data_IF_838434887141
#
_entry.id   IF_838434887141
#
_cell.length_a   1.000
_cell.length_b   1.000
_cell.length_c   1.000
_cell.angle_alpha   90.00
_cell.angle_beta   90.00
_cell.angle_gamma   90.00
#
_symmetry.space_group_name_H-M   'P 1'
#
loop_
_entity.id
_entity.type
_entity.pdbx_description
1 polymer ?
#
# COMPACT_ATOMS: atom_id res chain seq x y z
N UNK A 1 -0.37 75.91 15.61
CA UNK A 1 -1.48 74.22 15.35
C UNK A 1 -2.26 74.54 14.32
N UNK A 2 -1.57 74.27 13.28
CA UNK A 2 -2.21 74.20 11.76
C UNK A 2 -2.26 72.86 11.32
N UNK A 3 -2.98 73.01 11.40
CA UNK A 3 -4.07 71.26 10.99
C UNK A 3 -3.30 70.11 9.93
N UNK A 4 -2.61 69.19 10.52
CA UNK A 4 -2.44 68.19 9.35
C UNK A 4 -3.84 67.87 9.10
N UNK A 5 -4.70 67.73 8.97
CA UNK A 5 -5.80 66.97 8.71
C UNK A 5 -6.10 67.52 7.24
N UNK A 6 -5.69 69.28 6.89
CA UNK A 6 -5.74 70.18 5.58
C UNK A 6 -5.48 69.42 4.17
N UNK A 7 -4.39 68.60 4.86
CA UNK A 7 -3.53 67.85 3.42
C UNK A 7 -4.14 66.85 2.99
N UNK A 8 -4.85 65.85 3.71
CA UNK A 8 -5.75 64.93 3.01
C UNK A 8 -6.74 64.85 2.59
N UNK A 9 -7.85 66.72 3.35
CA UNK A 9 -9.11 67.08 2.32
C UNK A 9 -9.21 67.79 1.02
N UNK A 10 -7.81 68.12 0.28
CA UNK A 10 -8.00 68.21 -0.81
C UNK A 10 -8.44 67.24 -2.19
N UNK A 11 -9.27 67.59 -2.64
CA UNK A 11 -9.47 66.57 -3.71
C UNK A 11 -8.48 65.95 -4.38
N UNK A 12 -6.99 66.66 -4.65
CA UNK A 12 -5.88 66.33 -4.73
C UNK A 12 -5.23 65.15 -4.12
N UNK A 13 -5.15 65.31 -3.03
CA UNK A 13 -4.92 64.27 -2.01
C UNK A 13 -5.74 62.57 -1.93
N UNK A 14 -6.87 63.09 -2.00
CA UNK A 14 -8.15 61.80 -2.16
C UNK A 14 -7.94 61.16 -3.46
N UNK A 15 -7.85 62.23 -4.52
CA UNK A 15 -7.32 61.24 -6.13
C UNK A 15 -6.08 60.31 -5.69
N UNK A 16 -4.92 61.06 -5.08
CA UNK A 16 -3.78 60.46 -4.93
C UNK A 16 -3.72 59.22 -3.94
N UNK A 17 -4.51 59.57 -2.90
CA UNK A 17 -4.50 57.89 -1.77
C UNK A 17 -5.37 56.99 -2.98
N UNK A 18 -6.53 57.35 -3.31
CA UNK A 18 -7.30 56.18 -4.66
C UNK A 18 -5.96 55.68 -5.06
N UNK A 19 -5.73 56.61 -6.38
CA UNK A 19 -4.40 55.90 -7.04
C UNK A 19 -3.17 55.17 -6.29
N UNK A 20 -3.08 55.58 -5.32
CA UNK A 20 -1.73 54.53 -4.50
C UNK A 20 -2.70 53.53 -4.18
N UNK A 21 -4.04 53.25 -3.60
CA UNK A 21 -4.95 52.27 -3.50
C UNK A 21 -4.46 51.32 -4.13
N UNK A 22 -5.24 51.88 -5.45
CA UNK A 22 -6.02 51.14 -6.73
C UNK A 22 -3.91 50.21 -6.79
N UNK A 23 -2.88 50.95 -7.00
CA UNK A 23 -1.52 50.74 -7.57
C UNK A 23 -1.31 49.67 -6.36
N UNK A 24 -1.61 49.71 -5.16
CA UNK A 24 -1.44 48.65 -4.13
C UNK A 24 -2.21 47.23 -4.39
N UNK A 25 -3.60 47.69 -4.76
CA UNK A 25 -4.55 46.55 -4.84
C UNK A 25 -3.82 45.37 -6.27
N UNK A 26 -3.65 45.71 -7.42
CA UNK A 26 -2.82 45.52 -8.28
C UNK A 26 -1.59 44.79 -8.20
N UNK A 27 -0.68 45.25 -7.14
CA UNK A 27 0.15 44.69 -6.76
C UNK A 27 -0.04 43.53 -6.41
N UNK A 28 -0.61 43.67 -5.30
CA UNK A 28 -0.73 42.47 -4.35
C UNK A 28 -1.66 41.25 -5.28
N UNK A 29 -2.27 41.47 -6.19
CA UNK A 29 -2.79 40.56 -6.94
C UNK A 29 -2.46 40.00 -8.21
N UNK A 30 -1.24 40.29 -8.36
CA UNK A 30 0.09 40.06 -8.95
C UNK A 30 1.06 38.92 -8.00
N UNK A 31 1.19 39.44 -6.88
CA UNK A 31 1.99 38.41 -6.27
C UNK A 31 1.17 37.33 -5.84
N UNK A 32 -0.07 37.82 -5.29
CA UNK A 32 -1.04 36.40 -5.19
C UNK A 32 -1.24 35.30 -6.36
N UNK A 33 -1.29 35.96 -7.97
CA UNK A 33 -1.29 35.36 -8.95
C UNK A 33 0.04 34.48 -8.66
N UNK A 34 1.42 35.37 -8.59
CA UNK A 34 3.18 34.94 -8.66
C UNK A 34 2.87 33.70 -7.72
N UNK A 35 2.43 34.15 -6.13
CA UNK A 35 2.00 32.56 -5.88
C UNK A 35 1.79 31.58 -5.82
N UNK A 36 0.13 31.75 -6.54
CA UNK A 36 -0.45 30.72 -7.05
C UNK A 36 0.30 29.60 -8.05
N UNK A 37 0.35 30.02 -8.89
CA UNK A 37 1.40 29.56 -9.78
C UNK A 37 2.93 29.42 -9.26
N UNK A 38 3.97 29.63 -8.80
CA UNK A 38 4.89 29.06 -7.88
C UNK A 38 4.51 27.97 -6.98
N UNK A 39 3.06 27.73 -6.45
CA UNK A 39 2.42 26.26 -6.07
C UNK A 39 2.48 25.68 -6.76
N UNK A 40 2.07 25.41 -7.76
CA UNK A 40 2.18 24.61 -8.68
C UNK A 40 0.96 23.27 -8.95
N UNK A 41 -0.16 23.89 -7.90
CA UNK A 41 -1.15 22.99 -8.15
C UNK A 41 -2.37 23.18 -9.08
N UNK A 42 -2.36 22.16 -10.16
CA UNK A 42 -3.61 21.99 -11.56
C UNK A 42 -4.81 22.06 -10.66
N UNK A 43 -5.76 22.45 -10.63
CA UNK A 43 -7.24 22.89 -10.33
C UNK A 43 -7.95 21.71 -11.23
N UNK A 44 -8.32 20.74 -11.35
CA UNK A 44 -9.51 20.58 -12.48
C UNK A 44 -11.34 20.69 -12.27
N UNK A 45 -11.76 20.70 -12.68
CA UNK A 45 -12.95 20.72 -12.65
C UNK A 45 -13.45 19.31 -11.78
N UNK A 46 -14.55 19.16 -11.38
CA UNK A 46 -15.15 17.75 -10.55
C UNK A 46 -15.09 16.61 -11.27
N UNK A 47 -14.57 15.62 -11.47
CA UNK A 47 -13.99 14.53 -12.39
C UNK A 47 -14.07 13.04 -11.13
N UNK A 48 -14.29 11.87 -12.27
CA UNK A 48 -14.39 10.64 -11.85
C UNK A 48 -12.83 9.91 -11.02
N UNK A 49 -12.86 9.22 -10.22
CA UNK A 49 -11.75 9.01 -10.01
C UNK A 49 -10.71 7.96 -11.31
N UNK A 50 -11.87 7.42 -11.65
CA UNK A 50 -11.34 6.34 -13.11
C UNK A 50 -10.54 7.21 -13.76
N UNK A 51 -10.98 8.62 -13.96
CA UNK A 51 -10.08 9.41 -15.08
C UNK A 51 -8.50 9.61 -15.05
N UNK A 52 -8.16 9.38 -13.62
CA UNK A 52 -7.09 9.20 -13.36
C UNK A 52 -6.28 7.94 -13.55
N UNK A 53 -6.96 6.99 -14.16
CA UNK A 53 -6.08 6.09 -15.06
C UNK A 53 -6.51 5.69 -16.29
N UNK A 54 -5.26 6.16 -16.59
CA UNK A 54 -4.97 5.86 -18.32
C UNK A 54 -4.94 4.17 -18.16
N UNK A 55 -5.23 3.74 -19.42
CA UNK A 55 -5.60 1.92 -19.75
C UNK A 55 -3.93 2.23 -20.54
N UNK A 56 -3.89 3.33 -21.52
CA UNK A 56 -2.63 3.16 -22.38
C UNK A 56 -1.21 3.57 -21.71
N UNK A 57 -1.38 3.80 -20.52
CA UNK A 57 -0.15 4.16 -19.26
C UNK A 57 0.46 2.81 -18.71
N UNK A 58 1.65 2.47 -18.44
CA UNK A 58 2.01 1.59 -17.92
C UNK A 58 1.87 1.60 -16.13
N UNK A 59 1.42 1.09 -15.94
CA UNK A 59 0.22 0.90 -14.21
C UNK A 59 1.63 0.64 -13.65
N UNK A 60 1.64 1.83 -12.51
CA UNK A 60 2.60 2.43 -11.55
C UNK A 60 2.32 1.83 -10.17
N UNK A 61 3.18 1.88 -9.01
CA UNK A 61 2.81 1.86 -7.83
C UNK A 61 2.08 3.13 -7.26
N UNK A 62 0.95 2.34 -6.59
CA UNK A 62 -0.07 3.70 -5.93
C UNK A 62 -0.41 3.58 -4.89
N UNK A 63 -0.68 4.88 -4.04
CA UNK A 63 -1.54 5.12 -2.43
C UNK A 63 -2.60 5.73 -3.06
N UNK A 64 -3.52 5.19 -2.11
CA UNK A 64 -4.99 5.62 -2.12
C UNK A 64 -5.34 5.84 -0.38
N UNK A 65 -5.06 7.00 -0.32
CA UNK A 65 -5.22 7.43 1.52
C UNK A 65 -5.65 8.70 1.67
N UNK A 66 -6.65 8.23 2.63
CA UNK A 66 -8.01 8.69 3.14
C UNK A 66 -9.34 8.96 2.55
N UNK A 67 -10.17 9.78 2.58
CA UNK A 67 -11.70 10.29 1.93
C UNK A 67 -12.15 9.11 2.05
N UNK A 68 -13.40 8.86 1.29
CA UNK A 68 -14.75 8.36 0.96
C UNK A 68 -13.86 6.96 0.84
N UNK A 69 -14.27 5.80 1.41
CA UNK A 69 -14.41 4.28 1.23
C UNK A 69 -15.05 4.01 -0.28
N UNK A 70 -16.14 4.36 -0.56
CA UNK A 70 -16.31 4.09 -2.26
C UNK A 70 -15.44 4.27 -3.07
N UNK A 71 -14.93 5.98 -3.03
CA UNK A 71 -14.02 6.36 -4.03
C UNK A 71 -12.89 5.64 -3.98
N UNK A 72 -12.23 5.31 -2.62
CA UNK A 72 -11.13 4.32 -3.02
C UNK A 72 -11.77 2.88 -3.82
N UNK A 73 -12.79 2.11 -3.16
CA UNK A 73 -13.48 1.06 -4.07
C UNK A 73 -12.91 1.06 -5.83
N UNK A 74 -13.82 2.31 -6.17
CA UNK A 74 -13.75 2.70 -7.54
C UNK A 74 -12.23 2.50 -8.27
N UNK A 75 -11.52 3.17 -7.26
CA UNK A 75 -10.18 3.42 -7.79
C UNK A 75 -9.49 2.11 -7.64
N UNK A 76 -9.77 1.34 -6.85
CA UNK A 76 -8.82 -0.06 -6.53
C UNK A 76 -9.49 -0.81 -7.68
N UNK A 77 -10.36 -0.95 -8.21
CA UNK A 77 -11.45 -1.46 -9.23
C UNK A 77 -11.02 -1.43 -10.57
N UNK A 78 -11.04 -0.05 -10.87
CA UNK A 78 -10.04 0.71 -11.97
C UNK A 78 -8.74 0.26 -12.05
N UNK A 79 -8.02 0.38 -10.91
CA UNK A 79 -6.43 -0.29 -10.90
C UNK A 79 -6.53 -1.74 -11.66
N UNK A 80 -7.50 -2.44 -10.86
CA UNK A 80 -7.06 -3.53 -11.01
C UNK A 80 -7.90 -4.51 -12.37
N UNK A 81 -8.44 -3.14 -13.34
CA UNK A 81 -8.63 -3.32 -14.58
C UNK A 81 -7.48 -2.89 -15.30
N UNK A 82 -7.12 -1.97 -15.17
CA UNK A 82 -5.90 -1.55 -15.42
C UNK A 82 -4.99 -2.81 -15.91
N UNK A 83 -4.65 -3.20 -15.22
CA UNK A 83 -3.43 -4.32 -14.49
C UNK A 83 -4.20 -5.53 -15.09
N UNK A 84 -4.91 -5.92 -15.35
CA UNK A 84 -5.53 -7.01 -15.87
C UNK A 84 -5.46 -6.82 -17.24
N UNK A 85 -5.49 -5.62 -17.82
CA UNK A 85 -5.76 -5.23 -19.11
C UNK A 85 -4.15 -5.27 -19.32
N UNK A 86 -2.91 -5.29 -19.12
CA UNK A 86 -1.89 -4.55 -18.94
C UNK A 86 -1.01 -6.60 -18.70
N UNK A 87 -1.78 -7.86 -18.35
CA UNK A 87 -1.36 -8.98 -18.41
C UNK A 87 -1.00 -9.12 -16.72
N UNK A 88 -1.09 -8.00 -15.51
CA UNK A 88 -0.94 -8.37 -14.76
C UNK A 88 -2.05 -9.43 -14.14
N UNK A 89 -1.30 -10.37 -12.73
CA UNK A 89 -2.57 -10.86 -11.87
C UNK A 89 -2.51 -10.22 -11.23
N UNK A 90 -3.79 -9.58 -10.79
CA UNK A 90 -4.11 -8.74 -9.39
C UNK A 90 -4.36 -9.83 -8.43
N UNK A 91 -3.77 -9.82 -7.66
CA UNK A 91 -4.22 -10.14 -5.75
C UNK A 91 -4.26 -9.28 -4.79
N UNK A 92 -5.15 -9.20 -4.07
CA UNK A 92 -6.13 -8.17 -3.95
C UNK A 92 -6.08 -8.68 -1.88
N UNK A 93 -5.61 -8.35 -1.06
CA UNK A 93 -5.03 -8.40 0.05
C UNK A 93 -6.08 -7.11 1.28
N UNK A 94 -6.87 -8.09 1.97
CA UNK A 94 -7.82 -7.12 2.91
C UNK A 94 -8.21 -7.63 4.04
N UNK A 95 -8.53 -6.78 5.63
CA UNK A 95 -8.80 -7.09 6.56
C UNK A 95 -10.32 -7.08 6.73
N UNK A 96 -11.21 -8.17 6.81
CA UNK A 96 -12.05 -8.06 6.76
C UNK A 96 -13.18 -7.27 5.84
N UNK A 97 -12.57 -6.28 4.82
CA UNK A 97 -13.49 -5.73 3.96
C UNK A 97 -14.85 -6.22 3.04
N UNK A 98 -15.66 -6.20 3.65
CA UNK A 98 -16.80 -7.35 2.87
C UNK A 98 -17.14 -6.19 1.77
N UNK A 99 -17.41 -4.90 2.23
CA UNK A 99 -17.59 -3.51 0.93
C UNK A 99 -16.93 -4.06 -0.45
N UNK A 100 -15.25 -3.76 -0.01
CA UNK A 100 -14.43 -4.08 -1.57
C UNK A 100 -15.13 -5.35 -2.26
N UNK A 101 -15.38 -6.81 -0.83
CA UNK A 101 -15.61 -8.17 -2.02
C UNK A 101 -16.85 -7.89 -3.05
N UNK A 102 -18.11 -7.42 -2.22
CA UNK A 102 -19.41 -6.67 -2.78
C UNK A 102 -18.98 -6.00 -3.86
N UNK A 103 -18.14 -5.06 -4.35
CA UNK A 103 -17.70 -4.26 -5.23
C UNK A 103 -17.11 -4.84 -6.34
N UNK A 104 -15.95 -5.43 -6.02
CA UNK A 104 -15.24 -6.18 -7.01
C UNK A 104 -15.89 -7.73 -7.88
N UNK A 105 -17.04 -8.00 -6.71
CA UNK A 105 -18.11 -9.26 -7.60
C UNK A 105 -18.98 -8.36 -8.81
N UNK A 106 -19.21 -7.04 -8.05
CA UNK A 106 -19.92 -5.94 -9.22
C UNK A 106 -19.52 -5.62 -10.15
N UNK A 107 -18.61 -5.50 -10.08
CA UNK A 107 -17.28 -4.48 -11.50
C UNK A 107 -17.34 -6.30 -12.66
N UNK A 108 -16.73 -6.90 -11.67
CA UNK A 108 -16.22 -7.99 -12.51
C UNK A 108 -16.57 -9.54 -13.19
N UNK A 109 -17.58 -9.56 -12.00
CA UNK A 109 -18.44 -10.92 -11.69
C UNK A 109 -17.78 -11.87 -11.31
N UNK A 110 -18.32 -13.30 -10.52
CA UNK A 110 -17.70 -14.37 -9.85
C UNK A 110 -16.77 -15.56 -10.43
N UNK A 111 -17.27 -15.18 -12.58
CA UNK A 111 -16.19 -15.92 -13.45
C UNK A 111 -14.38 -15.24 -12.95
N UNK A 112 -14.31 -14.19 -13.20
CA UNK A 112 -13.48 -13.59 -13.50
C UNK A 112 -12.28 -13.46 -12.09
N UNK A 113 -12.94 -13.51 -11.12
CA UNK A 113 -12.51 -12.71 -9.58
C UNK A 113 -12.74 -14.22 -8.68
N UNK A 114 -11.48 -15.00 -8.29
CA UNK A 114 -11.57 -16.09 -7.17
C UNK A 114 -11.75 -15.38 -5.70
N UNK A 115 -12.49 -15.43 -4.97
CA UNK A 115 -12.62 -15.11 -3.32
C UNK A 115 -12.05 -16.47 -2.78
N UNK A 116 -11.52 -16.08 -2.13
CA UNK A 116 -10.80 -16.86 -0.66
C UNK A 116 -11.29 -15.54 1.18
N UNK A 117 -11.96 -16.40 1.32
CA UNK A 117 -12.36 -15.90 2.69
C UNK A 117 -13.25 -16.97 3.57
N UNK A 118 -13.47 -16.70 4.85
CA UNK A 118 -14.48 -17.61 5.03
C UNK A 118 -15.75 -17.98 4.61
N UNK A 119 -16.21 -17.98 4.03
CA UNK A 119 -17.27 -18.28 3.15
C UNK A 119 -16.86 -19.38 2.06
N UNK A 120 -15.64 -19.24 1.34
CA UNK A 120 -14.84 -19.96 0.72
C UNK A 120 -13.82 -20.05 1.11
N UNK A 121 -13.62 -20.99 2.01
CA UNK A 121 -12.51 -22.01 2.22
C UNK A 121 -11.80 -22.75 1.35
N UNK A 122 -11.12 -22.12 0.48
CA UNK A 122 -10.24 -23.15 -0.66
C UNK A 122 -9.17 -22.56 -0.70
N UNK A 123 -8.52 -21.78 0.07
CA UNK A 123 -6.95 -22.03 -0.27
C UNK A 123 -6.31 -23.13 -0.35
N UNK A 124 -5.62 -23.39 -0.65
CA UNK A 124 -4.17 -24.17 -0.73
C UNK A 124 -2.68 -23.78 -1.19
N UNK A 125 -1.79 -23.17 -0.82
CA UNK A 125 -1.11 -22.81 -1.57
C UNK A 125 0.28 -23.62 -2.21
N UNK A 126 -0.10 -24.92 -2.12
CA UNK A 126 0.39 -25.88 -2.56
C UNK A 126 0.22 -26.85 -3.73
N UNK A 127 -1.15 -26.42 -4.14
CA UNK A 127 -1.98 -27.24 -5.45
C UNK A 127 -0.68 -27.12 -6.27
N UNK A 128 -0.50 -28.21 -7.28
CA UNK A 128 0.03 -27.61 -8.93
C UNK A 128 1.33 -27.38 -8.46
N UNK A 129 1.99 -27.50 -7.28
CA UNK A 129 3.21 -27.26 -6.57
C UNK A 129 4.53 -28.59 -7.04
N UNK A 130 5.93 -28.35 -6.60
CA UNK A 130 6.98 -29.77 -7.01
C UNK A 130 6.87 -29.66 -4.82
N UNK A 131 7.74 -30.29 -5.17
CA UNK A 131 8.12 -30.54 -3.11
C UNK A 131 9.21 -28.99 -2.95
N UNK A 132 10.18 -29.43 -4.00
CA UNK A 132 11.15 -27.98 -3.84
C UNK A 132 10.57 -26.34 -3.26
N UNK A 133 8.82 -26.36 -4.42
CA UNK A 133 8.47 -25.03 -4.14
C UNK A 133 7.73 -25.38 -2.80
N UNK A 134 6.90 -26.05 -2.52
CA UNK A 134 6.49 -26.36 -1.15
C UNK A 134 7.38 -25.86 0.03
N UNK A 135 8.55 -26.92 -0.04
CA UNK A 135 9.33 -26.33 0.81
C UNK A 135 9.82 -24.90 0.91
N UNK A 136 9.88 -24.07 -0.38
CA UNK A 136 10.56 -22.88 -0.18
C UNK A 136 9.73 -22.28 0.23
N UNK A 137 8.17 -22.37 -0.49
CA UNK A 137 7.14 -21.74 0.73
C UNK A 137 6.85 -21.46 2.34
N UNK A 138 7.59 -22.75 2.55
CA UNK A 138 7.54 -22.90 4.21
C UNK A 138 8.91 -22.33 4.65
N UNK A 139 9.47 -22.34 4.05
CA UNK A 139 11.00 -21.93 4.55
C UNK A 139 10.72 -20.77 4.83
N UNK A 140 10.50 -20.39 3.64
CA UNK A 140 10.02 -18.60 2.97
C UNK A 140 9.28 -17.66 4.15
N UNK A 141 8.56 -18.43 4.33
CA UNK A 141 7.28 -18.16 5.32
C UNK A 141 7.30 -18.26 6.96
N UNK A 142 8.45 -18.86 7.32
CA UNK A 142 8.60 -18.48 8.70
C UNK A 142 8.85 -17.37 9.18
N UNK A 143 8.90 -17.22 10.48
CA UNK A 143 9.09 -16.25 11.14
C UNK A 143 10.29 -16.24 12.67
N UNK A 144 10.51 -15.31 13.02
CA UNK A 144 11.79 -15.58 13.96
C UNK A 144 10.91 -16.15 15.12
N UNK A 145 10.10 -16.56 15.63
CA UNK A 145 9.31 -17.47 16.46
C UNK A 145 9.33 -18.77 15.98
N UNK A 146 9.90 -19.29 15.19
CA UNK A 146 10.13 -21.14 14.31
C UNK A 146 11.03 -20.90 13.91
N UNK A 147 12.25 -21.09 14.57
CA UNK A 147 13.41 -20.98 14.39
C UNK A 147 13.88 -22.66 13.27
N UNK A 148 13.18 -22.26 12.01
CA UNK A 148 13.50 -23.97 11.52
C UNK A 148 14.75 -24.04 10.67
N UNK A 149 15.70 -24.61 11.08
CA UNK A 149 16.91 -24.29 10.71
C UNK A 149 17.06 -25.22 8.94
N UNK A 150 18.10 -25.00 8.13
CA UNK A 150 17.90 -25.26 7.05
C UNK A 150 18.18 -26.85 6.60
N UNK A 151 18.27 -27.55 7.83
CA UNK A 151 18.26 -28.76 7.89
C UNK A 151 16.55 -29.75 7.70
N UNK A 152 15.48 -28.52 8.01
CA UNK A 152 14.32 -28.48 8.23
C UNK A 152 13.72 -29.05 7.28
N UNK A 153 14.49 -28.56 5.73
CA UNK A 153 13.80 -28.80 4.62
C UNK A 153 13.57 -30.53 4.60
N UNK A 154 14.76 -31.05 4.68
CA UNK A 154 14.65 -32.47 4.97
C UNK A 154 13.34 -33.04 5.53
N UNK A 155 12.94 -33.14 6.87
CA UNK A 155 11.79 -32.91 6.86
C UNK A 155 10.46 -33.02 6.20
N UNK A 156 10.11 -31.85 5.99
CA UNK A 156 9.26 -31.19 4.62
C UNK A 156 9.05 -32.05 3.77
N UNK A 157 10.04 -32.39 3.13
CA UNK A 157 10.86 -33.09 1.60
C UNK A 157 10.18 -34.09 2.00
N UNK A 158 10.45 -35.39 3.59
CA UNK A 158 10.33 -36.57 3.72
C UNK A 158 8.45 -36.58 3.38
N UNK A 159 7.96 -35.70 4.63
CA UNK A 159 6.33 -35.25 4.38
C UNK A 159 5.97 -35.55 2.65
N UNK A 160 6.48 -34.68 2.11
CA UNK A 160 6.11 -34.24 0.61
C UNK A 160 5.96 -35.76 -0.12
N UNK A 161 7.44 -36.43 0.25
CA UNK A 161 7.76 -37.57 -0.61
C UNK A 161 6.72 -38.57 0.03
N UNK A 162 6.37 -38.94 1.19
CA UNK A 162 5.49 -39.55 1.63
C UNK A 162 4.28 -39.99 1.44
N UNK A 163 3.80 -38.35 1.08
CA UNK A 163 2.43 -37.99 0.13
C UNK A 163 2.20 -38.52 -0.94
N UNK A 164 3.15 -37.96 -1.43
CA UNK A 164 3.31 -38.54 -3.08
C UNK A 164 3.41 -40.47 -3.70
N UNK A 165 4.03 -40.62 -2.48
CA UNK A 165 4.60 -42.27 -2.48
C UNK A 165 3.22 -42.33 -2.65
N UNK A 166 1.80 -42.37 -2.58
CA UNK A 166 0.63 -42.85 -2.95
C UNK A 166 -0.46 -42.08 -3.32
N UNK A 167 1.11 -41.79 -4.80
CA UNK A 167 0.20 -40.86 -5.73
C UNK A 167 -0.65 -40.14 -5.24
N UNK A 168 -0.95 -39.14 -4.48
CA UNK A 168 -1.82 -38.33 -3.78
C UNK A 168 -0.92 -36.58 -4.17
N UNK A 169 -1.78 -35.65 -4.04
CA UNK A 169 -1.34 -34.37 -4.46
C UNK A 169 -0.92 -33.57 -3.17
N UNK A 170 0.25 -32.96 -2.69
CA UNK A 170 0.20 -32.71 -1.45
C UNK A 170 -0.80 -31.44 -1.60
N UNK A 171 -1.39 -31.29 -0.14
CA UNK A 171 -2.01 -30.03 -0.09
C UNK A 171 -1.95 -29.64 1.89
N UNK A 172 -1.70 -28.62 2.06
CA UNK A 172 -1.36 -27.90 2.95
C UNK A 172 -1.86 -28.42 4.18
N UNK A 173 -2.63 -28.88 4.18
CA UNK A 173 -3.85 -29.32 5.31
C UNK A 173 -3.42 -30.97 5.97
N UNK A 174 -2.78 -31.66 4.60
CA UNK A 174 -1.90 -32.79 4.91
C UNK A 174 -0.64 -32.42 6.31
N UNK A 175 -0.52 -31.54 5.71
CA UNK A 175 1.39 -30.81 6.93
C UNK A 175 0.56 -30.76 8.29
N UNK A 176 -0.83 -29.91 8.51
CA UNK A 176 -1.43 -29.52 9.38
C UNK A 176 -1.68 -30.65 10.42
N UNK A 177 -2.46 -31.91 9.56
CA UNK A 177 -3.02 -33.01 10.11
C UNK A 177 -1.51 -34.15 10.32
N UNK A 178 -0.35 -33.64 9.65
CA UNK A 178 0.76 -34.60 9.39
C UNK A 178 0.77 -35.69 11.35
N UNK A 179 0.80 -36.65 11.47
CA UNK A 179 1.08 -37.40 12.59
C UNK A 179 2.54 -37.34 13.13
N UNK A 180 3.04 -35.96 13.75
CA UNK A 180 4.76 -36.01 13.46
C UNK A 180 5.21 -37.29 14.46
N UNK A 181 4.75 -37.03 15.21
CA UNK A 181 5.30 -38.37 16.46
C UNK A 181 5.39 -40.07 15.82
N UNK A 182 4.50 -40.06 14.94
CA UNK A 182 4.06 -41.26 14.44
C UNK A 182 4.79 -41.16 13.30
N UNK A 183 5.23 -40.35 12.43
CA UNK A 183 5.41 -40.64 10.90
C UNK A 183 6.00 -41.38 10.53
N UNK A 184 7.21 -41.49 10.95
CA UNK A 184 8.19 -43.01 11.05
C UNK A 184 7.33 -44.36 10.46
N UNK A 185 6.82 -44.82 11.83
CA UNK A 185 5.82 -45.96 11.87
C UNK A 185 5.25 -45.76 10.81
N UNK A 186 4.29 -44.75 10.38
CA UNK A 186 3.37 -44.76 9.16
C UNK A 186 4.30 -45.06 7.96
N UNK A 187 5.25 -44.84 7.94
CA UNK A 187 6.27 -45.30 6.35
C UNK A 187 6.34 -46.56 6.69
N UNK A 188 6.38 -47.28 7.56
CA UNK A 188 6.87 -48.54 7.86
C UNK A 188 5.65 -49.52 7.86
N UNK A 189 4.67 -48.98 8.08
CA UNK A 189 2.79 -49.61 7.83
C UNK A 189 2.66 -49.43 6.63
N UNK A 190 3.11 -48.51 5.87
CA UNK A 190 2.86 -48.66 4.10
C UNK A 190 3.78 -49.14 3.98
N UNK A 191 5.11 -49.83 3.90
CA UNK A 191 6.05 -50.54 3.42
C UNK A 191 5.10 -51.81 3.52
N UNK A 192 5.07 -52.44 4.74
CA UNK A 192 4.73 -53.47 5.57
C UNK A 192 3.45 -53.60 4.71
N UNK A 193 2.52 -52.92 4.28
CA UNK A 193 1.21 -53.37 3.50
C UNK A 193 1.25 -53.22 1.94
N UNK A 194 2.64 -53.10 1.46
CA UNK A 194 2.67 -53.09 0.33
C UNK A 194 2.71 -51.65 -0.73
N UNK A 195 2.32 -50.72 0.46
CA UNK A 195 1.94 -49.07 -0.57
C UNK A 195 2.78 -48.45 -1.07
N UNK A 196 4.22 -49.02 -0.20
CA UNK A 196 4.94 -48.20 -1.32
C UNK A 196 6.61 -49.65 -1.48
N UNK A 197 7.48 -49.37 -1.85
CA UNK A 197 8.47 -50.30 -2.11
C UNK A 197 9.48 -49.84 -1.16
N UNK A 198 10.48 -51.09 -0.58
CA UNK A 198 11.36 -50.60 0.00
C UNK A 198 12.06 -49.56 -0.02
N UNK A 199 12.63 -49.61 -1.62
CA UNK A 199 13.40 -48.41 -1.58
C UNK A 199 13.32 -46.93 -1.81
N UNK A 200 11.96 -46.82 -1.87
CA UNK A 200 10.96 -45.66 -1.72
C UNK A 200 11.08 -45.41 -0.14
N UNK A 201 10.28 -46.10 1.06
CA UNK A 201 10.20 -46.03 2.19
C UNK A 201 11.53 -45.60 2.43
N UNK A 202 12.71 -46.45 2.52
CA UNK A 202 14.49 -46.30 2.85
C UNK A 202 14.65 -44.72 2.66
N UNK A 203 14.09 -44.11 1.43
CA UNK A 203 14.54 -42.47 0.92
C UNK A 203 14.07 -41.83 1.92
N UNK A 204 12.19 -42.11 2.21
CA UNK A 204 11.85 -41.17 2.59
C UNK A 204 12.11 -41.48 4.76
N UNK A 205 12.58 -42.30 5.01
CA UNK A 205 12.96 -42.75 6.31
C UNK A 205 13.89 -41.42 6.65
N UNK A 206 15.06 -41.93 5.61
CA UNK A 206 16.64 -41.08 5.47
C UNK A 206 16.41 -39.47 5.51
N UNK A 207 15.25 -38.87 4.21
CA UNK A 207 14.95 -37.63 4.72
C UNK A 207 14.74 -37.46 6.04
N UNK A 208 13.48 -38.08 6.93
CA UNK A 208 12.99 -37.42 8.21
C UNK A 208 13.52 -37.79 8.91
N UNK A 209 14.74 -38.49 8.94
CA UNK A 209 16.10 -38.70 9.76
C UNK A 209 17.01 -37.92 10.10
N UNK A 210 16.92 -36.95 8.86
CA UNK A 210 17.85 -35.81 8.54
C UNK A 210 17.32 -34.65 9.03
N UNK A 211 15.97 -34.67 9.02
CA UNK A 211 15.15 -33.44 9.17
C UNK A 211 14.83 -33.46 10.92
N UNK A 212 14.98 -34.20 11.98
CA UNK A 212 13.98 -35.13 12.90
C UNK A 212 14.71 -33.43 13.52
N UNK A 213 15.70 -33.05 13.85
CA UNK A 213 16.05 -31.58 14.92
C UNK A 213 14.58 -31.11 14.14
N UNK A 214 13.87 -30.66 13.36
CA UNK A 214 13.57 -29.54 13.64
C UNK A 214 11.94 -30.12 13.66
N UNK A 215 11.80 -31.38 13.63
CA UNK A 215 10.63 -31.72 13.46
C UNK A 215 9.15 -30.47 14.93
N UNK A 216 9.89 -30.42 16.09
CA UNK A 216 9.19 -29.42 16.87
C UNK A 216 8.70 -28.48 16.62
N UNK A 217 9.89 -27.24 15.74
CA UNK A 217 9.89 -26.39 14.95
C UNK A 217 8.66 -26.30 14.14
N UNK A 218 8.77 -27.37 12.90
CA UNK A 218 7.88 -27.67 12.32
C UNK A 218 6.19 -27.89 12.26
N UNK A 219 6.37 -28.89 13.54
CA UNK A 219 4.45 -29.16 14.07
C UNK A 219 3.96 -27.72 14.44
N UNK A 220 4.88 -27.36 15.46
CA UNK A 220 4.55 -25.97 15.77
C UNK A 220 4.05 -24.72 14.89
N UNK A 221 5.10 -24.93 13.62
CA UNK A 221 4.69 -24.04 12.72
C UNK A 221 3.25 -24.22 12.30
N UNK A 222 3.14 -25.37 11.94
CA UNK A 222 1.45 -25.57 10.85
C UNK A 222 0.61 -25.88 12.73
N UNK A 223 1.03 -26.18 13.33
CA UNK A 223 -0.20 -25.91 14.64
C UNK A 223 -0.73 -24.22 14.68
N UNK A 224 -0.04 -23.06 14.81
CA UNK A 224 0.04 -21.76 14.60
C UNK A 224 -0.44 -21.34 13.06
N UNK A 225 -0.09 -21.85 11.91
CA UNK A 225 -0.81 -22.05 10.82
C UNK A 225 -2.63 -22.33 10.55
N UNK A 226 -2.87 -23.59 11.55
CA UNK A 226 -4.22 -24.13 11.75
C UNK A 226 -4.65 -22.72 12.28
N UNK A 227 -3.92 -22.04 13.42
CA UNK A 227 -5.38 -21.42 14.43
C UNK A 227 -5.34 -19.89 13.40
N UNK A 228 -4.20 -19.56 12.74
CA UNK A 228 -4.79 -18.19 11.99
C UNK A 228 -5.53 -18.35 10.98
N UNK A 229 -5.57 -19.73 10.01
CA UNK A 229 -5.91 -19.85 8.60
C UNK A 229 -6.81 -20.71 8.42
N UNK A 230 -7.37 -21.62 9.68
CA UNK A 230 -8.33 -22.42 9.13
C UNK A 230 -9.62 -22.10 8.54
N UNK A 231 -10.26 -21.22 8.53
CA UNK A 231 -11.42 -20.09 7.95
C UNK A 231 -11.24 -20.25 6.87
N UNK A 232 -9.87 -19.98 6.18
CA UNK A 232 -10.07 -19.94 4.72
C UNK A 232 -8.96 -21.20 4.25
N UNK A 233 -8.35 -22.10 4.75
CA UNK A 233 -7.89 -23.45 4.05
C UNK A 233 -8.46 -24.04 3.52
N UNK A 234 -8.46 -24.83 2.48
CA UNK A 234 -9.00 -25.90 2.09
C UNK A 234 -8.84 -26.80 2.83
N UNK A 235 -10.27 -27.96 3.10
CA UNK A 235 -9.92 -29.25 4.28
C UNK A 235 -10.63 -30.14 3.48
N UNK A 236 -9.87 -31.62 4.23
CA UNK A 236 -10.61 -32.77 3.75
C UNK A 236 -11.50 -32.90 2.73
N UNK A 237 -12.46 -32.59 3.40
CA UNK A 237 -13.85 -32.24 2.87
C UNK A 237 -13.93 -31.87 1.29
N UNK A 238 -13.02 -30.62 1.04
CA UNK A 238 -13.60 -29.83 -0.06
C UNK A 238 -12.49 -29.18 -1.11
N UNK A 239 -11.44 -30.59 -0.80
CA UNK A 239 -10.19 -30.42 -2.17
C UNK A 239 -10.24 -30.39 -3.16
N UNK A 240 -11.59 -30.83 -3.79
CA UNK A 240 -11.75 -30.98 -4.82
C UNK A 240 -11.65 -29.28 -5.78
N UNK A 241 -12.32 -28.18 -4.68
CA UNK A 241 -12.75 -26.97 -4.73
C UNK A 241 -10.97 -26.06 -4.64
N UNK A 242 -10.13 -27.13 -3.80
CA UNK A 242 -8.93 -26.27 -3.26
C UNK A 242 -8.42 -25.27 -4.58
N UNK A 243 -7.72 -24.49 -4.17
CA UNK A 243 -6.98 -23.50 -5.43
C UNK A 243 -6.02 -22.72 -4.52
N UNK A 244 -4.77 -22.51 -5.26
CA UNK A 244 -3.80 -21.93 -5.61
C UNK A 244 -3.72 -20.31 -6.08
N UNK A 245 -3.11 -19.54 -5.67
CA UNK A 245 -2.84 -18.13 -6.67
C UNK A 245 -2.28 -18.52 -7.48
N UNK A 246 -1.03 -19.70 -7.47
CA UNK A 246 -0.44 -20.04 -8.78
C UNK A 246 -1.36 -20.42 -9.74
N UNK A 247 -2.62 -21.07 -9.41
CA UNK A 247 -3.89 -22.05 -10.43
C UNK A 247 -4.28 -21.03 -11.00
N UNK A 248 -4.99 -20.16 -10.00
CA UNK A 248 -5.49 -18.34 -10.58
C UNK A 248 -4.55 -18.21 -11.46
N UNK A 249 -3.36 -17.69 -11.24
CA UNK A 249 -2.56 -16.95 -12.30
C UNK A 249 -2.72 -17.53 -13.91
N UNK A 250 -2.41 -18.54 -13.91
CA UNK A 250 -2.30 -19.87 -14.68
C UNK A 250 -3.91 -19.66 -16.10
N UNK A 251 -4.98 -19.27 -14.70
CA UNK A 251 -6.13 -19.07 -15.70
C UNK A 251 -6.43 -17.36 -15.95
N UNK A 252 -5.55 -16.89 -15.75
CA UNK A 252 -5.71 -15.04 -15.88
C UNK A 252 -6.72 -14.32 -15.02
N UNK A 253 -6.72 -15.08 -13.93
CA UNK A 253 -8.14 -14.60 -13.04
C UNK A 253 -7.22 -13.71 -12.09
N UNK A 254 -8.27 -12.82 -11.16
CA UNK A 254 -7.93 -12.05 -9.69
C UNK A 254 -7.97 -12.87 -8.93
N UNK A 255 -7.27 -12.82 -7.55
CA UNK A 255 -7.50 -13.28 -6.74
C UNK A 255 -8.29 -12.51 -5.61
N UNK A 256 -8.99 -12.38 -4.83
CA UNK A 256 -9.22 -11.49 -3.64
C UNK A 256 -8.75 -12.39 -2.28
N UNK A 257 -8.32 -12.34 -0.83
CA UNK A 257 -8.22 -12.55 0.40
C UNK A 257 -8.45 -11.69 1.06
N UNK A 258 -9.43 -12.75 1.59
CA UNK A 258 -10.14 -11.76 3.20
C UNK A 258 -8.26 -12.23 3.95
N UNK A 259 -7.98 -11.85 4.82
CA UNK A 259 -7.02 -12.02 6.10
C UNK A 259 -8.14 -12.33 7.75
N UNK A 260 -8.74 -11.45 7.70
CA UNK A 260 -9.75 -11.11 9.08
C UNK A 260 -9.13 -10.69 9.70
N UNK A 261 -7.79 -10.44 9.79
CA UNK A 261 -7.20 -9.73 10.84
C UNK A 261 -5.46 -9.49 10.37
N UNK A 262 -5.10 -8.42 10.33
CA UNK A 262 -3.18 -7.97 10.20
C UNK A 262 -2.36 -8.74 11.49
N UNK A 263 -3.11 -9.68 12.81
CA UNK A 263 -2.73 -10.31 14.08
C UNK A 263 -1.97 -11.68 12.44
N UNK A 264 -2.67 -12.12 11.60
CA UNK A 264 -3.10 -13.49 11.14
C UNK A 264 -1.26 -13.19 10.08
N UNK A 265 -0.15 -12.91 10.92
CA UNK A 265 0.93 -12.91 9.99
C UNK A 265 1.46 -14.21 9.36
N UNK A 266 1.11 -15.03 9.78
CA UNK A 266 1.81 -16.72 9.14
C UNK A 266 0.98 -16.71 8.12
N UNK A 267 -0.38 -16.56 8.05
CA UNK A 267 -1.34 -16.68 6.93
C UNK A 267 -0.55 -15.71 6.06
N UNK A 268 -0.08 -14.11 6.13
CA UNK A 268 0.10 -12.84 5.00
C UNK A 268 1.03 -14.09 4.28
N UNK A 269 2.72 -14.05 5.57
CA UNK A 269 3.45 -14.65 4.63
C UNK A 269 3.57 -16.26 4.27
N UNK A 270 2.24 -16.93 4.17
CA UNK A 270 2.29 -17.97 3.20
C UNK A 270 1.76 -17.27 1.88
N UNK A 271 1.16 -16.28 1.78
CA UNK A 271 0.33 -15.65 0.54
C UNK A 271 1.54 -14.65 -0.14
N UNK A 272 2.42 -14.27 0.40
CA UNK A 272 3.82 -13.20 0.43
C UNK A 272 4.73 -14.34 -0.11
N UNK A 273 4.90 -15.67 0.21
CA UNK A 273 5.85 -16.38 -0.49
C UNK A 273 5.59 -17.32 -1.86
N UNK A 274 4.03 -17.58 -2.31
CA UNK A 274 3.87 -17.98 -3.01
C UNK A 274 3.74 -16.95 -4.45
N UNK A 275 3.77 -15.46 -3.84
CA UNK A 275 3.44 -14.40 -4.32
C UNK A 275 5.04 -14.16 -5.35
N UNK A 276 5.96 -14.21 -3.77
CA UNK A 276 7.10 -14.26 -4.56
C UNK A 276 7.84 -15.26 -5.36
N UNK A 277 7.27 -16.16 -5.34
CA UNK A 277 7.46 -17.75 -6.31
C UNK A 277 7.06 -17.37 -7.97
N UNK A 278 5.87 -16.74 -7.30
CA UNK A 278 5.07 -16.43 -9.24
C UNK A 278 6.21 -15.63 -9.66
N UNK A 279 6.85 -14.26 -9.00
CA UNK A 279 7.26 -13.22 -9.67
C UNK A 279 9.05 -14.02 -10.14
N UNK A 280 9.50 -14.54 -8.88
CA UNK A 280 10.76 -15.74 -9.45
C UNK A 280 10.35 -16.23 -11.11
N UNK A 281 8.89 -16.70 -11.25
CA UNK A 281 8.92 -17.29 -11.98
C UNK A 281 8.49 -16.91 -13.57
N UNK A 282 8.95 -15.27 -13.30
CA UNK A 282 8.67 -14.31 -14.14
C UNK A 282 6.89 -13.55 -14.40
N UNK A 283 6.15 -14.17 -13.74
CA UNK A 283 4.78 -13.41 -13.16
C UNK A 283 4.59 -12.42 -13.10
N UNK A 284 3.49 -11.59 -13.82
CA UNK A 284 3.52 -10.45 -13.24
C UNK A 284 2.62 -9.74 -12.68
N UNK A 285 2.89 -9.91 -11.31
CA UNK A 285 1.82 -9.44 -9.98
C UNK A 285 1.25 -7.89 -9.49
N UNK A 286 -0.18 -7.67 -9.76
CA UNK A 286 -0.20 -6.89 -8.93
C UNK A 286 -1.01 -6.54 -7.52
N UNK A 287 -0.64 -6.31 -6.66
CA UNK A 287 -0.64 -6.31 -5.56
C UNK A 287 -1.46 -5.30 -4.91
N UNK A 288 -2.71 -5.45 -4.46
CA UNK A 288 -3.49 -4.49 -3.68
C UNK A 288 -3.43 -5.12 -2.30
N UNK A 289 -3.16 -3.81 -1.28
CA UNK A 289 -3.05 -3.89 0.31
C UNK A 289 -4.01 -3.20 0.35
N UNK A 290 -5.14 -3.39 0.70
CA UNK A 290 -5.93 -2.43 1.66
C UNK A 290 -6.61 -2.86 2.93
N UNK A 291 -6.15 -1.52 3.71
CA UNK A 291 -5.89 -1.53 5.43
C UNK A 291 -4.48 -2.63 5.85
N UNK A 292 -4.28 -3.16 5.08
CA UNK A 292 -3.09 -4.30 5.39
C UNK A 292 -1.30 -3.78 6.03
N UNK A 293 -0.89 -3.70 7.50
CA UNK A 293 -0.38 -3.15 7.80
C UNK A 293 1.31 -3.64 7.70
N UNK A 294 2.39 -3.15 6.85
CA UNK A 294 3.35 -3.94 6.27
C UNK A 294 4.32 -3.72 7.73
N UNK A 295 4.29 -3.12 8.75
CA UNK A 295 5.34 -3.43 10.17
C UNK A 295 5.11 -4.77 9.96
N UNK A 296 6.48 -5.36 10.37
CA UNK A 296 6.84 -6.23 11.25
C UNK A 296 6.66 -7.44 10.37
N UNK A 297 6.06 -7.29 9.06
CA UNK A 297 6.36 -8.42 8.43
C UNK A 297 7.20 -8.18 7.22
N UNK A 298 9.11 -9.05 7.34
CA UNK A 298 9.45 -8.48 6.27
C UNK A 298 9.23 -8.90 5.13
N UNK A 299 8.56 -9.96 4.35
CA UNK A 299 7.94 -10.36 3.49
C UNK A 299 7.39 -9.36 2.46
N UNK A 300 6.32 -9.06 2.85
CA UNK A 300 5.43 -7.06 2.79
C UNK A 300 6.15 -6.02 2.44
N UNK A 301 7.31 -6.46 3.72
CA UNK A 301 8.39 -4.91 3.51
C UNK A 301 9.02 -5.00 2.42
N UNK A 302 9.72 -5.97 2.16
CA UNK A 302 11.11 -6.29 1.02
C UNK A 302 10.22 -6.37 -0.30
N UNK A 303 8.72 -6.90 -0.14
CA UNK A 303 7.90 -6.82 -1.77
C UNK A 303 8.11 -5.48 -1.45
N UNK A 304 7.32 -4.23 -0.88
CA UNK A 304 7.41 -3.22 -1.16
C UNK A 304 8.81 -2.48 -1.67
N UNK A 305 9.60 -2.23 -0.81
CA UNK A 305 10.73 -2.39 -1.37
C UNK A 305 11.51 -2.85 -2.82
N UNK A 306 10.84 -3.50 -3.02
CA UNK A 306 11.65 -3.89 -4.52
C UNK A 306 10.45 -3.70 -5.85
N UNK A 307 9.26 -3.47 -5.11
CA UNK A 307 8.03 -2.94 -6.05
C UNK A 307 8.92 -1.89 -7.39
N UNK A 308 7.83 -2.77 -8.43
CA UNK A 308 8.83 -1.92 -10.19
C UNK A 308 7.54 -2.89 -11.20
N UNK A 309 8.09 -2.70 -12.24
CA UNK A 309 7.66 -3.26 -13.61
C UNK A 309 6.53 -4.36 -13.61
N UNK A 310 7.39 -5.26 -12.73
CA UNK A 310 7.05 -6.95 -13.08
C UNK A 310 6.43 -7.28 -11.48
N UNK A 311 6.21 -6.58 -10.18
CA UNK A 311 5.43 -6.09 -8.88
C UNK A 311 4.97 -5.35 -8.81
N UNK A 312 4.12 -4.43 -9.21
CA UNK A 312 3.15 -3.29 -8.72
C UNK A 312 2.27 -3.59 -7.57
N UNK A 313 2.47 -2.45 -7.14
CA UNK A 313 1.21 -2.02 -5.87
C UNK A 313 0.77 -1.24 -5.63
N UNK A 314 -0.65 -1.01 -5.16
CA UNK A 314 -1.67 -0.54 -4.90
C UNK A 314 -1.68 -0.83 -3.33
N UNK A 315 -1.58 0.32 -2.37
CA UNK A 315 -2.13 0.57 -0.72
C UNK A 315 -2.83 1.50 -1.09
N UNK A 316 -3.83 1.00 -0.11
CA UNK A 316 -4.95 1.73 0.06
C UNK A 316 -5.26 1.23 1.76
N UNK A 317 -6.16 2.87 1.92
CA UNK A 317 -6.54 2.47 3.47
C UNK A 317 -6.93 4.15 4.04
N UNK A 318 -7.80 4.14 5.31
CA UNK A 318 -8.10 5.43 5.70
C UNK A 318 -6.96 6.35 6.19
N UNK A 319 -5.92 5.71 6.13
CA UNK A 319 -4.29 6.45 6.24
C UNK A 319 -3.36 5.56 6.55
N UNK A 320 -2.84 5.56 5.13
CA UNK A 320 -1.71 4.80 4.55
C UNK A 320 -0.66 4.56 5.36
N UNK A 321 -0.28 5.97 5.60
CA UNK A 321 0.95 6.25 6.73
C UNK A 321 0.86 6.12 8.00
N UNK A 322 -0.31 6.03 8.47
CA UNK A 322 -0.24 5.11 9.91
C UNK A 322 -0.27 3.55 9.64
N UNK A 323 -0.57 2.99 8.55
CA UNK A 323 -0.53 1.73 8.62
C UNK A 323 1.02 1.21 8.61
N UNK A 324 2.23 2.06 8.56
CA UNK A 324 3.25 1.69 8.70
C UNK A 324 4.08 2.05 10.37
N UNK A 325 2.95 2.72 11.50
CA UNK A 325 3.51 2.68 12.96
C UNK A 325 4.15 2.99 13.26
N UNK A 326 4.53 4.30 12.24
CA UNK A 326 5.17 5.52 12.94
C UNK A 326 7.29 4.80 12.05
N UNK A 327 7.26 3.59 11.21
CA UNK A 327 8.42 3.70 10.23
C UNK A 327 9.06 4.55 9.58
N UNK A 328 8.76 5.74 9.93
CA UNK A 328 9.15 6.32 8.45
C UNK A 328 10.09 6.54 7.47
N UNK A 329 11.41 5.97 7.83
CA UNK A 329 12.42 5.17 7.06
C UNK A 329 11.71 4.02 5.82
N UNK A 330 10.73 2.63 6.53
CA UNK A 330 10.10 2.17 5.54
C UNK A 330 8.77 2.97 4.51
N UNK A 331 8.69 3.53 5.42
CA UNK A 331 7.23 4.30 4.46
C UNK A 331 7.86 5.69 3.24
N UNK A 332 8.93 6.08 3.75
CA UNK A 332 9.46 7.18 2.71
C UNK A 332 10.17 6.37 1.44
N UNK A 333 11.02 5.05 1.42
CA UNK A 333 10.94 3.89 0.94
C UNK A 333 10.60 3.74 0.26
N UNK A 334 9.24 2.93 0.17
CA UNK A 334 8.03 2.55 -0.44
C UNK A 334 7.86 3.84 -1.29
N UNK A 335 7.31 5.36 -0.82
CA UNK A 335 6.77 6.21 -1.45
C UNK A 335 7.71 6.76 -2.20
N UNK A 336 8.73 6.54 -2.26
CA UNK A 336 10.01 6.63 -3.67
C UNK A 336 9.75 6.21 -4.79
N UNK A 337 8.92 4.83 -4.81
CA UNK A 337 8.89 4.07 -5.71
C UNK A 337 7.29 4.28 -6.01
N UNK A 338 6.29 5.10 -5.67
CA UNK A 338 5.15 5.12 -5.86
C UNK A 338 5.42 5.80 -7.05
N UNK A 339 4.13 5.75 -8.03
CA UNK A 339 4.09 7.11 -9.46
C UNK A 339 3.32 7.71 -8.84
N UNK A 340 2.43 7.31 -8.14
CA UNK A 340 1.12 8.21 -7.86
C UNK A 340 0.77 8.19 -6.57
N UNK A 341 0.20 9.23 -6.28
CA UNK A 341 -0.73 9.28 -4.87
C UNK A 341 -1.83 10.11 -4.91
N UNK A 342 -2.62 9.29 -4.11
CA UNK A 342 -4.60 9.89 -4.34
C UNK A 342 -4.24 10.40 -2.92
N UNK A 343 -4.51 11.77 -2.46
CA UNK A 343 -4.88 12.25 -1.30
C UNK A 343 -5.82 12.48 -0.43
N UNK A 344 -6.95 12.36 -0.03
CA UNK A 344 -7.66 13.32 0.72
C UNK A 344 -7.81 13.07 2.26
N UNK A 345 -8.78 13.58 2.74
CA UNK A 345 -8.95 14.29 4.31
C UNK A 345 -8.30 13.26 5.33
N UNK A 346 -7.35 13.48 6.19
CA UNK A 346 -6.68 13.02 7.29
C UNK A 346 -7.27 13.58 8.77
N UNK A 347 -7.46 13.02 9.77
CA UNK A 347 -7.60 13.38 10.82
C UNK A 347 -6.18 13.36 11.94
N UNK A 348 -5.61 12.57 11.71
CA UNK A 348 -4.28 13.04 12.20
C UNK A 348 -3.37 13.83 11.97
N UNK A 349 -3.27 14.66 12.76
CA UNK A 349 -1.97 16.16 12.67
C UNK A 349 -0.79 15.75 11.97
N UNK A 350 -0.42 14.28 12.84
CA UNK A 350 0.98 13.55 12.25
C UNK A 350 1.04 13.33 10.47
N UNK A 351 0.15 12.43 10.21
CA UNK A 351 -0.16 12.25 9.06
C UNK A 351 -0.41 13.31 8.19
N UNK A 352 -0.71 14.27 7.97
CA UNK A 352 -1.25 15.22 7.51
C UNK A 352 0.62 16.07 7.26
N UNK A 353 1.05 16.32 8.05
CA UNK A 353 2.51 16.75 8.09
C UNK A 353 3.39 16.34 7.67
N UNK A 354 3.20 14.89 7.41
CA UNK A 354 4.13 13.69 6.66
C UNK A 354 3.82 14.23 5.22
N UNK A 355 2.41 13.48 4.48
CA UNK A 355 2.06 13.73 3.66
C UNK A 355 2.08 15.43 3.23
N UNK A 356 2.16 16.36 4.21
CA UNK A 356 2.46 17.81 3.35
C UNK A 356 4.12 18.18 3.39
N UNK A 357 5.10 17.22 3.85
CA UNK A 357 6.49 17.37 3.75
C UNK A 357 6.73 16.50 2.28
N UNK A 358 5.98 15.66 2.13
CA UNK A 358 6.29 14.42 1.16
C UNK A 358 5.86 15.87 -0.36
N UNK A 359 5.01 16.03 -0.61
CA UNK A 359 4.78 17.06 -1.49
C UNK A 359 6.04 18.33 -1.85
N UNK A 360 6.14 18.57 -0.90
CA UNK A 360 7.33 19.33 -0.28
C UNK A 360 6.93 20.89 -0.33
N UNK A 361 7.56 22.18 -0.69
CA UNK A 361 7.73 23.43 -0.25
C UNK A 361 7.87 24.45 -1.71
N UNK A 362 7.10 25.46 -1.55
CA UNK A 362 7.94 27.00 -2.41
C UNK A 362 8.01 28.18 -2.03
N UNK A 363 8.67 28.98 -2.99
CA UNK A 363 9.09 30.01 -1.77
C UNK A 363 8.20 30.97 -2.55
N UNK A 364 7.39 31.18 -1.41
CA UNK A 364 5.83 32.25 -1.32
C UNK A 364 6.55 33.95 -0.95
N UNK A 365 6.22 34.74 -1.85
CA UNK A 365 6.06 35.63 -1.48
C UNK A 365 5.59 36.91 -0.82
N UNK A 366 5.90 37.60 0.21
CA UNK A 366 5.29 38.17 1.20
C UNK A 366 6.10 39.68 1.33
N UNK A 367 4.62 40.21 1.38
CA UNK A 367 4.89 42.18 1.56
C UNK A 367 5.03 42.45 3.22
N UNK A 368 5.98 42.65 3.45
CA UNK A 368 6.07 43.45 4.78
C UNK A 368 5.95 44.97 4.32
N UNK A 369 4.92 45.71 4.56
CA UNK A 369 5.47 47.27 5.24
C UNK A 369 5.99 47.53 6.55
N UNK A 370 7.55 48.33 6.11
CA UNK A 370 8.10 48.81 7.75
C UNK A 370 7.82 50.59 7.55
N UNK A 371 6.74 50.55 8.61
CA UNK A 371 6.67 52.07 8.81
C UNK A 371 7.85 52.37 9.80
N UNK A 372 8.59 53.88 9.48
CA UNK A 372 9.50 54.09 10.33
C UNK A 372 8.97 55.80 10.47
N UNK A 373 8.59 56.19 11.44
CA UNK A 373 8.80 57.54 11.73
C UNK A 373 10.04 57.94 12.08
N UNK A 374 10.71 58.59 11.46
CA UNK A 374 12.00 59.64 12.03
C UNK A 374 11.72 60.73 12.51
N UNK A 375 11.95 60.77 13.74
CA UNK A 375 11.30 62.25 14.46
C UNK A 375 12.98 62.78 14.69
N UNK A 376 13.29 63.91 13.87
CA UNK A 376 14.76 64.65 14.15
C UNK A 376 14.18 66.03 14.78
N UNK A 377 14.73 66.16 15.56
CA UNK A 377 14.77 67.00 16.62
C UNK A 377 16.12 67.93 16.34
N UNK A 378 15.81 68.81 15.36
CA UNK A 378 17.34 69.74 14.94
C UNK A 378 16.33 70.67 14.23
N UNK A 379 15.74 71.91 14.72
CA UNK A 379 15.65 73.67 14.15
C UNK A 379 14.73 73.21 13.35
N UNK A 380 13.73 72.56 12.39
CA UNK A 380 12.93 72.68 11.89
C UNK A 380 11.79 71.71 12.02
N UNK A 381 10.51 71.49 12.32
CA UNK A 381 9.82 70.31 12.09
C UNK A 381 9.32 69.48 10.72
N UNK A 382 10.23 68.50 10.31
CA UNK A 382 10.18 68.15 9.19
C UNK A 382 9.74 66.47 9.29
N UNK A 383 8.84 66.09 9.67
CA UNK A 383 7.77 64.97 9.67
C UNK A 383 7.75 64.40 8.13
N UNK A 384 8.98 63.30 8.36
CA UNK A 384 9.35 62.08 7.30
C UNK A 384 9.02 61.01 7.36
N UNK A 385 7.46 60.12 7.05
CA UNK A 385 7.25 59.26 6.56
C UNK A 385 7.81 58.45 5.69
N UNK A 386 8.67 57.46 5.78
CA UNK A 386 9.12 56.44 5.12
C UNK A 386 8.37 54.98 4.97
N UNK A 387 8.21 54.65 3.89
CA UNK A 387 7.10 53.54 3.93
C UNK A 387 8.20 52.53 3.01
N UNK A 388 8.65 51.77 3.39
CA UNK A 388 9.37 50.78 2.61
C UNK A 388 8.91 49.68 2.42
N UNK A 389 8.62 49.19 1.46
CA UNK A 389 7.82 47.84 0.94
C UNK A 389 8.75 46.59 0.62
N UNK A 390 9.36 45.83 1.86
CA UNK A 390 9.94 44.94 1.00
C UNK A 390 8.94 43.41 0.82
N UNK A 391 9.97 43.32 -0.01
CA UNK A 391 9.16 41.69 -0.73
C UNK A 391 10.03 40.49 -0.05
N UNK A 392 9.71 39.93 0.69
CA UNK A 392 10.23 38.82 1.45
C UNK A 392 9.99 37.54 0.67
N UNK A 393 11.12 36.75 0.33
CA UNK A 393 10.85 34.84 0.29
C UNK A 393 10.33 34.46 1.03
N UNK A 394 9.56 33.77 1.33
CA UNK A 394 9.20 32.59 2.77
C UNK A 394 9.08 31.63 2.33
N UNK A 395 9.23 30.61 2.60
CA UNK A 395 9.14 28.90 2.34
C UNK A 395 8.52 28.39 2.76
N UNK A 396 7.54 27.73 2.15
CA UNK A 396 6.05 27.40 2.62
C UNK A 396 5.85 25.83 1.75
N UNK A 397 5.01 24.93 2.56
CA UNK A 397 4.40 23.79 1.98
C UNK A 397 3.64 24.31 1.02
N UNK A 398 3.91 22.96 -0.47
CA UNK A 398 2.51 23.17 -0.72
C UNK A 398 1.48 23.35 -0.80
N UNK A 399 1.24 22.12 -0.07
CA UNK A 399 -0.19 21.71 0.90
C UNK A 399 0.13 21.60 2.13
N UNK A 400 -0.61 22.59 3.03
CA UNK A 400 -0.45 22.82 4.07
C UNK A 400 -1.07 21.41 5.09
N UNK A 401 -0.66 20.89 6.38
CA UNK A 401 -1.19 20.01 6.95
C UNK A 401 -2.44 20.35 7.37
N UNK A 402 -3.18 21.61 7.44
CA UNK A 402 -4.07 22.08 7.79
C UNK A 402 -5.10 22.13 6.86
N UNK A 403 -5.25 22.15 5.19
CA UNK A 403 -5.03 21.71 4.06
C UNK A 403 -6.11 20.57 4.34
N UNK A 404 -4.84 19.66 4.10
CA UNK A 404 -5.52 18.25 4.20
C UNK A 404 -6.93 17.57 5.71
N UNK A 405 -6.26 18.06 6.39
CA UNK A 405 -7.62 18.12 7.72
C UNK A 405 -8.80 18.53 7.20
N UNK A 406 -8.52 19.80 6.80
CA UNK A 406 -10.16 19.96 6.09
C UNK A 406 -10.65 20.02 4.67
N UNK A 407 -10.20 19.15 3.73
CA UNK A 407 -10.54 18.77 3.04
C UNK A 407 -12.00 17.41 3.13
N UNK A 408 -12.67 17.84 2.55
CA UNK A 408 -13.81 16.93 2.18
C UNK A 408 -13.75 15.42 1.67
N UNK A 409 -14.36 14.57 2.36
CA UNK A 409 -14.07 13.32 1.51
C UNK A 409 -14.21 12.64 0.16
N UNK A 410 -14.86 13.75 -0.77
CA UNK A 410 -15.14 13.97 -2.40
C UNK A 410 -13.79 14.41 -2.78
N UNK A 411 -12.95 15.49 -1.88
CA UNK A 411 -12.05 16.56 -2.32
C UNK A 411 -10.15 15.18 -2.44
N UNK A 412 -9.79 15.15 -3.42
CA UNK A 412 -8.17 14.84 -3.99
C UNK A 412 -7.32 15.39 -4.11
N UNK A 413 -6.46 15.51 -3.32
CA UNK A 413 -4.71 15.78 -4.20
C UNK A 413 -4.21 14.49 -4.44
N UNK A 414 -3.82 14.89 -5.96
CA UNK A 414 -3.05 13.71 -6.98
C UNK A 414 -2.09 14.11 -7.13
N UNK A 415 -0.91 13.61 -6.63
CA UNK A 415 0.76 13.91 -6.97
C UNK A 415 0.90 12.96 -7.93
N UNK A 416 1.39 12.76 -8.84
CA UNK A 416 2.13 12.18 -9.81
C UNK A 416 3.55 12.21 -10.09
N UNK A 417 4.62 11.22 -9.16
CA UNK A 417 5.80 11.37 -9.18
C UNK A 417 6.77 11.43 -9.98
N UNK A 418 6.00 11.04 -11.25
CA UNK A 418 6.82 10.61 -12.68
C UNK A 418 7.13 12.33 -13.19
N UNK A 419 5.92 12.93 -13.06
CA UNK A 419 6.11 14.36 -14.03
C UNK A 419 6.28 15.17 -12.63
N UNK A 420 5.73 15.18 -11.61
CA UNK A 420 6.12 16.10 -10.19
C UNK A 420 4.84 17.15 -10.60
N UNK A 421 3.69 16.61 -10.98
CA UNK A 421 2.87 17.42 -11.44
C UNK A 421 1.95 16.93 -10.01
N UNK A 422 0.94 18.10 -9.04
CA UNK A 422 0.40 18.35 -8.25
C UNK A 422 -1.61 18.68 -8.64
N UNK A 423 -2.40 18.28 -8.89
CA UNK A 423 -3.60 18.30 -9.35
C UNK A 423 -4.34 18.20 -7.71
N UNK A 424 -5.22 18.69 -7.61
CA UNK A 424 -6.76 19.14 -7.22
C UNK A 424 -7.79 19.22 -7.91
N UNK A 425 -8.73 18.08 -7.02
CA UNK A 425 -10.17 17.60 -7.99
C UNK A 425 -11.23 17.26 -6.46
N UNK A 426 -12.21 17.41 -7.12
CA UNK A 426 -13.47 17.12 -6.46
C UNK A 426 -14.01 15.96 -7.18
N UNK A 427 -14.08 14.74 -6.57
CA UNK A 427 -14.18 13.68 -7.20
C UNK A 427 -15.81 13.22 -7.11
N UNK A 428 -16.31 13.43 -8.14
CA UNK A 428 -18.30 12.67 -8.47
C UNK A 428 -18.74 11.40 -8.51
#
# INVERSE_FOLDING_TARGET
MGDINDAFDSPLGLTWALIKRHKQKKQLKRIQAENVQSQGITYYQPSQIEDFFDNNEAIGNIILSGGDEFIRLRALAKGIECAYGQGYIPVVLHEGNYNLENYLVNCFGTSNVTFLNGQFPFYDPFIGLNDNEICHIIMNSKNDQYDIKGTGKYYIDGISSFIRSKNIQPYIWMYITCPHLMLIDKVNEAETKGLITESVSRSILTQIVQGELERGNIEKFFSELKNEAEFILAKKNNLYNAVSIAEIAKKRGAVVIDLRSNANKLLLNIIMSEIEMLKNKGERVYLCLDGIKPEGNKLVEDYLKTSGMQSVVCMSGTDVYADFSGEDNLFYSVLGRMSKMMLSRHISAYSCQKYSDIVGSYDKKEISDTYTDNMNIVGRFSYGTTNAKNVTLKRENIIKPEEISRLKNDEFYIYDNNSGELAFTQII
#
